data_IF_727293893332
#
_entry.id   IF_727293893332
#
_cell.length_a   1.000
_cell.length_b   1.000
_cell.length_c   1.000
_cell.angle_alpha   90.00
_cell.angle_beta   90.00
_cell.angle_gamma   90.00
#
_symmetry.space_group_name_H-M   'P 1'
#
loop_
_entity.id
_entity.type
_entity.pdbx_description
1 polymer ?
#
# COMPACT_ATOMS: atom_id res chain seq x y z
N UNK A 1 -0.44 -20.34 -10.26
CA UNK A 1 -1.09 -20.00 -8.93
C UNK A 1 -0.84 -18.58 -8.22
N UNK A 2 -1.96 -17.69 -8.15
CA UNK A 2 -1.88 -16.41 -8.07
C UNK A 2 -0.76 -16.07 -6.66
N UNK A 3 -0.23 -14.83 -6.70
CA UNK A 3 0.54 -14.41 -5.77
C UNK A 3 0.05 -13.31 -4.66
N UNK A 4 0.10 -13.46 -3.43
CA UNK A 4 -0.69 -12.75 -2.60
C UNK A 4 0.06 -11.46 -2.61
N UNK A 5 -0.52 -10.01 -2.66
CA UNK A 5 -0.31 -9.08 -2.62
C UNK A 5 -0.36 -8.44 -1.23
N UNK A 6 0.23 -7.51 -0.26
CA UNK A 6 0.28 -7.04 0.77
C UNK A 6 -0.99 -6.83 1.61
N UNK A 7 -1.58 -7.46 2.41
CA UNK A 7 -2.33 -7.85 3.31
C UNK A 7 -3.07 -9.29 2.87
N UNK A 8 -2.91 -9.73 1.71
CA UNK A 8 -3.83 -10.77 1.39
C UNK A 8 -3.02 -11.80 2.05
N UNK A 9 -4.00 -12.92 1.67
CA UNK A 9 -3.72 -14.48 1.82
C UNK A 9 -3.13 -15.34 0.79
N UNK A 10 -2.67 -16.36 0.58
CA UNK A 10 -3.03 -17.41 -0.30
C UNK A 10 -3.62 -18.73 -0.05
N UNK A 11 -4.61 -19.13 -0.01
CA UNK A 11 -5.22 -20.28 0.88
C UNK A 11 -5.20 -21.28 -0.15
N UNK A 12 -4.49 -22.88 -0.44
CA UNK A 12 -5.44 -24.12 -0.97
C UNK A 12 -6.47 -24.21 -0.37
N UNK A 13 -7.42 -24.01 -1.34
CA UNK A 13 -8.78 -24.14 -0.86
C UNK A 13 -8.99 -25.94 -1.14
N UNK A 14 -9.84 -26.38 -0.24
CA UNK A 14 -9.99 -27.66 -0.04
C UNK A 14 -11.51 -28.07 -0.17
N UNK A 15 -12.30 -26.66 0.10
CA UNK A 15 -13.92 -27.03 -0.17
C UNK A 15 -14.41 -25.80 -0.39
N UNK A 16 -15.43 -25.61 -1.25
CA UNK A 16 -16.59 -24.47 -1.41
C UNK A 16 -17.94 -24.59 -1.35
N UNK A 17 -18.60 -24.02 -1.34
CA UNK A 17 -20.11 -24.20 -1.39
C UNK A 17 -20.57 -23.31 -2.44
N UNK A 18 -21.83 -24.00 -3.18
CA UNK A 18 -22.76 -23.59 -4.30
C UNK A 18 -23.68 -22.63 -4.01
N UNK A 19 -23.47 -21.70 -4.19
CA UNK A 19 -24.70 -20.42 -4.44
C UNK A 19 -25.16 -20.30 -5.24
N UNK A 20 -26.56 -19.75 -4.80
CA UNK A 20 -27.40 -19.66 -6.28
C UNK A 20 -26.94 -18.13 -7.06
N UNK A 21 -26.31 -17.54 -6.29
CA UNK A 21 -25.66 -16.36 -6.93
C UNK A 21 -25.09 -17.00 -8.24
N UNK A 22 -24.33 -17.72 -7.32
CA UNK A 22 -22.84 -18.06 -8.71
C UNK A 22 -23.38 -18.55 -9.92
N UNK A 23 -24.56 -19.37 -10.22
CA UNK A 23 -25.33 -19.48 -11.21
C UNK A 23 -25.59 -18.21 -12.12
N UNK A 24 -26.56 -17.38 -11.34
CA UNK A 24 -26.95 -16.10 -11.79
C UNK A 24 -25.61 -15.32 -12.91
N UNK A 25 -24.50 -15.21 -11.58
CA UNK A 25 -22.89 -14.44 -11.77
C UNK A 25 -22.48 -15.24 -13.52
N UNK A 26 -22.66 -15.89 -13.40
CA UNK A 26 -21.92 -17.48 -14.72
C UNK A 26 -22.98 -16.86 -15.54
N UNK A 27 -24.54 -16.93 -15.36
CA UNK A 27 -25.02 -16.44 -17.04
C UNK A 27 -24.90 -14.77 -16.92
N UNK A 28 -24.32 -13.64 -16.35
CA UNK A 28 -23.84 -12.45 -16.53
C UNK A 28 -24.40 -11.57 -15.43
N UNK A 29 -25.28 -12.68 -14.78
CA UNK A 29 -25.70 -11.34 -13.45
C UNK A 29 -24.86 -10.52 -12.79
N UNK A 30 -25.17 -9.06 -12.90
CA UNK A 30 -24.12 -8.28 -12.19
C UNK A 30 -23.24 -7.95 -13.31
N UNK A 31 -22.84 -8.19 -14.54
CA UNK A 31 -21.53 -7.78 -15.37
C UNK A 31 -21.42 -6.71 -15.45
N UNK A 32 -22.44 -5.82 -15.72
CA UNK A 32 -22.36 -3.94 -15.64
C UNK A 32 -22.01 -2.94 -14.51
N UNK A 33 -22.61 -3.70 -13.31
CA UNK A 33 -22.22 -3.32 -12.22
C UNK A 33 -21.14 -3.29 -11.64
N UNK A 34 -20.61 -4.84 -12.00
CA UNK A 34 -18.88 -5.28 -11.30
C UNK A 34 -18.19 -4.48 -12.36
N UNK A 35 -18.44 -4.49 -13.44
CA UNK A 35 -17.27 -3.63 -14.45
C UNK A 35 -17.56 -1.98 -13.93
N UNK A 36 -18.65 -1.67 -13.61
CA UNK A 36 -18.40 0.13 -13.29
C UNK A 36 -17.73 0.15 -11.61
N UNK A 37 -18.09 -0.59 -10.67
CA UNK A 37 -17.30 -1.08 -9.44
C UNK A 37 -15.57 -1.30 -9.39
N UNK A 38 -15.41 -1.43 -11.00
CA UNK A 38 -13.89 -2.58 -10.60
C UNK A 38 -13.71 -3.69 -10.13
N UNK A 39 -14.79 -4.09 -9.78
CA UNK A 39 -15.13 -5.31 -8.39
C UNK A 39 -15.32 -6.67 -9.10
N UNK A 40 -15.10 -6.86 -10.44
CA UNK A 40 -15.36 -8.26 -11.30
C UNK A 40 -14.90 -7.79 -12.87
N UNK A 41 -14.03 -8.32 -13.06
CA UNK A 41 -13.66 -8.63 -14.72
C UNK A 41 -13.90 -9.74 -15.17
N UNK A 42 -14.63 -10.17 -17.01
CA UNK A 42 -14.84 -11.34 -17.21
C UNK A 42 -13.75 -11.95 -17.79
N UNK A 43 -13.54 -13.07 -17.73
CA UNK A 43 -13.71 -14.20 -17.23
C UNK A 43 -13.40 -14.42 -15.45
N UNK A 44 -15.00 -14.71 -14.70
CA UNK A 44 -15.04 -13.97 -13.29
C UNK A 44 -14.35 -15.22 -12.22
N UNK A 45 -13.78 -15.81 -11.97
CA UNK A 45 -14.15 -16.72 -11.00
C UNK A 45 -14.90 -16.16 -9.95
N UNK A 46 -15.63 -17.58 -9.67
CA UNK A 46 -17.51 -18.23 -8.88
C UNK A 46 -16.64 -18.53 -7.70
N UNK A 47 -17.64 -18.33 -6.73
CA UNK A 47 -17.52 -18.68 -5.87
C UNK A 47 -17.34 -17.52 -4.39
N UNK A 48 -18.40 -18.08 -3.21
CA UNK A 48 -18.43 -16.75 -2.10
C UNK A 48 -17.81 -16.83 -1.33
N UNK A 49 -17.30 -18.06 -0.92
CA UNK A 49 -17.25 -18.56 0.27
C UNK A 49 -15.84 -19.81 -0.29
N UNK A 50 -15.53 -20.23 1.49
CA UNK A 50 -14.29 -21.72 1.02
C UNK A 50 -13.67 -21.93 2.21
N UNK A 51 -13.32 -23.14 2.23
CA UNK A 51 -12.42 -23.37 3.36
C UNK A 51 -11.27 -24.49 3.25
N UNK A 52 -10.28 -24.31 3.65
CA UNK A 52 -8.99 -24.39 3.02
C UNK A 52 -7.70 -23.85 3.97
N UNK A 53 -6.60 -24.13 3.43
CA UNK A 53 -5.08 -23.98 4.32
C UNK A 53 -4.98 -22.34 3.66
N UNK A 54 -3.67 -21.93 4.77
CA UNK A 54 -3.24 -20.52 4.38
C UNK A 54 -1.80 -21.27 4.31
N UNK A 55 -1.41 -21.08 2.70
CA UNK A 55 -0.43 -21.34 2.55
C UNK A 55 1.04 -20.65 2.36
N UNK A 56 0.44 -18.93 1.86
CA UNK A 56 1.47 -17.96 1.93
C UNK A 56 0.59 -16.86 2.47
N UNK A 57 1.39 -15.63 3.75
CA UNK A 57 0.68 -14.61 3.38
C UNK A 57 2.37 -13.35 3.65
N UNK A 58 1.83 -12.52 3.29
CA UNK A 58 2.25 -11.21 2.58
C UNK A 58 1.92 -10.48 3.80
N UNK A 59 2.57 -9.73 4.93
CA UNK A 59 2.28 -8.74 5.63
C UNK A 59 2.27 -7.70 4.75
N UNK A 60 1.31 -6.77 5.85
CA UNK A 60 1.27 -4.90 5.60
C UNK A 60 2.60 -4.28 5.98
N UNK A 61 3.06 -3.98 5.35
CA UNK A 61 4.26 -2.76 6.77
C UNK A 61 3.38 -2.08 6.94
N UNK A 62 4.04 -2.64 8.68
CA UNK A 62 3.19 -1.88 9.83
C UNK A 62 3.78 -0.05 9.55
N UNK A 63 2.70 0.98 9.66
CA UNK A 63 3.63 2.42 9.81
C UNK A 63 4.79 2.48 11.15
N UNK A 64 4.85 1.44 11.06
CA UNK A 64 6.51 1.26 12.44
C UNK A 64 7.50 1.74 11.58
N UNK A 65 7.49 2.90 11.06
CA UNK A 65 9.25 3.22 10.98
C UNK A 65 9.12 3.33 11.68
N UNK A 66 10.77 2.44 12.10
CA UNK A 66 11.74 2.48 13.31
C UNK A 66 12.01 3.61 13.60
N UNK A 67 11.27 4.69 14.70
CA UNK A 67 12.20 6.18 14.99
C UNK A 67 13.76 5.25 14.94
N UNK A 68 14.14 5.98 13.87
CA UNK A 68 15.43 6.08 14.04
C UNK A 68 15.75 6.70 15.16
N UNK A 69 16.89 6.52 15.98
CA UNK A 69 17.22 7.67 17.22
C UNK A 69 18.08 8.62 16.58
N UNK A 70 17.68 9.86 16.81
CA UNK A 70 18.61 11.15 16.22
C UNK A 70 19.61 10.96 17.24
N UNK A 71 20.71 11.09 16.34
CA UNK A 71 22.26 10.86 16.73
C UNK A 71 22.46 11.69 17.80
N UNK A 72 22.48 11.50 18.89
CA UNK A 72 22.42 12.62 20.38
C UNK A 72 23.74 13.91 19.69
N UNK A 73 23.04 14.81 19.62
CA UNK A 73 24.67 15.67 19.35
C UNK A 73 25.59 15.76 20.48
N UNK A 74 26.61 15.54 20.42
CA UNK A 74 27.75 15.11 21.48
C UNK A 74 27.93 16.46 21.48
N UNK A 75 27.80 17.32 22.80
CA UNK A 75 27.83 19.09 23.22
C UNK A 75 29.19 19.24 22.81
N UNK A 76 29.45 19.66 21.63
CA UNK A 76 30.93 19.87 21.33
C UNK A 76 31.16 21.45 21.37
N UNK A 77 32.28 21.71 22.53
CA UNK A 77 32.41 23.14 22.70
C UNK A 77 32.84 24.12 22.04
N UNK A 78 32.39 25.38 22.43
CA UNK A 78 32.29 26.62 21.99
C UNK A 78 34.04 26.89 21.10
N UNK A 79 34.66 26.85 20.50
CA UNK A 79 35.72 27.80 19.77
C UNK A 79 35.03 28.70 18.73
N UNK A 80 35.37 29.82 19.21
CA UNK A 80 35.57 31.24 18.52
C UNK A 80 36.83 31.46 17.63
N UNK A 81 36.89 31.86 16.24
CA UNK A 81 37.79 32.22 15.44
C UNK A 81 37.31 33.46 14.34
N UNK A 82 37.47 34.32 14.40
CA UNK A 82 36.98 35.93 13.49
C UNK A 82 37.70 35.77 12.01
N UNK A 83 36.96 36.27 10.88
CA UNK A 83 37.53 36.81 9.42
C UNK A 83 37.54 35.96 8.21
N UNK A 84 37.37 36.43 7.36
CA UNK A 84 36.97 37.79 6.74
C UNK A 84 36.22 37.53 5.65
N UNK A 85 35.53 38.34 4.83
CA UNK A 85 34.93 38.95 3.51
C UNK A 85 35.51 38.45 2.28
N UNK A 86 33.81 38.80 1.92
CA UNK A 86 33.48 39.10 0.75
C UNK A 86 31.83 38.52 0.13
N UNK A 87 31.35 40.02 0.14
CA UNK A 87 30.39 40.37 -0.74
C UNK A 87 30.42 39.96 -2.15
N UNK A 88 29.07 39.65 -2.17
CA UNK A 88 28.46 39.87 -3.76
C UNK A 88 26.30 39.27 -3.70
N UNK A 89 25.89 40.67 -3.65
CA UNK A 89 24.71 41.10 -4.65
C UNK A 89 23.75 39.95 -3.68
N UNK A 90 22.60 40.68 -3.34
CA UNK A 90 21.01 40.87 -3.32
C UNK A 90 20.29 41.33 -5.09
N UNK A 91 18.85 39.89 -5.19
CA UNK A 91 18.39 40.39 -5.89
C UNK A 91 16.90 39.72 -5.22
N UNK A 92 16.44 40.15 -4.50
CA UNK A 92 15.02 40.46 -4.84
C UNK A 92 13.81 39.68 -5.99
N UNK A 93 12.98 39.50 -5.67
CA UNK A 93 11.50 40.20 -4.14
C UNK A 93 10.41 38.98 -4.38
N UNK A 94 9.86 38.65 -3.13
CA UNK A 94 8.38 38.85 -3.10
C UNK A 94 7.13 37.76 -4.24
N UNK A 95 6.65 36.21 -3.19
CA UNK A 95 5.59 35.82 -3.28
C UNK A 95 4.13 36.30 -3.87
N UNK A 96 3.28 35.54 -3.33
CA UNK A 96 2.07 35.06 -4.78
C UNK A 96 1.10 36.08 -4.94
N UNK A 97 0.65 35.59 -6.36
CA UNK A 97 -1.26 36.06 -6.58
C UNK A 97 -1.36 34.63 -6.57
#
# INVERSE_FOLDING_TARGET
MPRPGRGEVLVRVEATSVNPIDVKRAKGYGRRLLGLKGAGKFPLVLGNDFSGEIVTVLRRADDSSPHQPEPSASRGTRRSRSDSTSRSASILESKPG
#
